data_IF_224662060040
#
_entry.id   IF_224662060040
#
_cell.length_a   1.000
_cell.length_b   1.000
_cell.length_c   1.000
_cell.angle_alpha   90.00
_cell.angle_beta   90.00
_cell.angle_gamma   90.00
#
_symmetry.space_group_name_H-M   'P 1'
#
loop_
_entity.id
_entity.type
_entity.pdbx_description
1 polymer ?
#
# COMPACT_ATOMS: atom_id res chain seq x y z
N UNK A 1 19.04 -8.69 12.95
CA UNK A 1 19.85 -7.67 12.19
C UNK A 1 19.37 -6.41 13.73
N UNK A 2 18.10 -5.74 13.42
CA UNK A 2 17.61 -4.74 14.27
C UNK A 2 17.68 -5.09 15.74
N UNK A 3 17.04 -6.30 16.32
CA UNK A 3 17.08 -6.72 17.73
C UNK A 3 18.46 -6.86 18.10
N UNK A 4 19.13 -6.77 17.55
CA UNK A 4 21.01 -7.20 17.96
C UNK A 4 22.09 -5.53 17.58
N UNK A 5 21.22 -4.65 18.08
CA UNK A 5 22.03 -3.14 18.11
C UNK A 5 22.23 -2.83 16.59
N UNK A 6 21.69 -3.62 15.56
CA UNK A 6 22.42 -3.38 14.03
C UNK A 6 21.11 -2.60 13.09
N UNK A 7 20.59 -1.46 14.27
CA UNK A 7 19.49 -0.54 13.25
C UNK A 7 19.87 -0.77 11.56
N UNK A 8 20.93 0.39 11.79
CA UNK A 8 21.44 0.77 10.19
C UNK A 8 21.41 0.31 9.01
N UNK A 9 22.32 -1.34 8.89
CA UNK A 9 22.72 -1.77 7.97
C UNK A 9 21.20 -2.51 7.80
N UNK A 10 20.10 -2.71 8.81
CA UNK A 10 18.97 -3.60 9.07
C UNK A 10 18.26 -2.73 7.87
N UNK A 11 18.14 -1.03 8.55
CA UNK A 11 17.29 -0.41 7.28
C UNK A 11 17.28 -0.62 6.02
N UNK A 12 18.74 -0.50 5.75
CA UNK A 12 19.45 -0.37 4.69
C UNK A 12 19.23 -1.66 4.17
N UNK A 13 19.24 -2.65 4.17
CA UNK A 13 19.22 -4.28 3.69
C UNK A 13 17.97 -3.93 3.16
N UNK A 14 16.80 -3.75 4.31
CA UNK A 14 15.01 -3.60 4.38
C UNK A 14 15.11 -2.70 2.86
N UNK A 15 15.28 -1.56 2.75
CA UNK A 15 15.37 -0.67 1.52
C UNK A 15 15.40 -1.29 0.32
N UNK A 16 17.23 -1.41 0.42
CA UNK A 16 17.81 -2.28 -0.99
C UNK A 16 17.06 -3.29 -1.62
N UNK A 17 17.22 -4.34 -0.64
CA UNK A 17 15.86 -5.32 -0.63
C UNK A 17 14.62 -5.15 -1.55
N UNK A 18 13.70 -4.51 -0.60
CA UNK A 18 12.48 -3.61 -1.03
C UNK A 18 12.26 -2.71 -3.02
N UNK A 19 13.93 -2.05 -2.84
CA UNK A 19 13.73 -0.98 -4.10
C UNK A 19 14.21 -2.18 -5.27
N UNK A 20 15.12 -3.27 -4.94
CA UNK A 20 15.62 -4.07 -5.92
C UNK A 20 14.52 -4.96 -6.38
N UNK A 21 13.58 -5.31 -5.57
CA UNK A 21 12.01 -6.20 -5.79
C UNK A 21 11.60 -5.24 -6.48
N UNK A 22 11.14 -4.35 -6.05
CA UNK A 22 10.24 -3.24 -6.95
C UNK A 22 10.76 -3.32 -8.45
N UNK A 23 11.47 -2.69 -8.59
CA UNK A 23 12.37 -2.49 -9.91
C UNK A 23 12.09 -4.20 -10.70
N UNK A 24 12.57 -5.05 -10.39
CA UNK A 24 12.55 -6.31 -10.81
C UNK A 24 10.88 -6.42 -11.40
N UNK A 25 9.88 -6.61 -10.32
CA UNK A 25 8.52 -6.72 -10.27
C UNK A 25 8.21 -5.92 -11.23
N UNK A 26 8.14 -4.64 -11.22
CA UNK A 26 8.06 -3.51 -12.04
C UNK A 26 8.41 -3.61 -13.70
N UNK A 27 9.55 -3.94 -13.95
CA UNK A 27 9.99 -4.44 -15.22
C UNK A 27 9.33 -5.93 -15.94
N UNK A 28 9.07 -7.37 -14.95
CA UNK A 28 8.90 -8.18 -15.15
C UNK A 28 7.28 -7.84 -15.79
N UNK A 29 6.32 -7.26 -14.70
CA UNK A 29 5.00 -6.52 -15.01
C UNK A 29 5.00 -6.41 -16.43
N UNK A 30 6.02 -4.85 -16.68
CA UNK A 30 5.80 -4.12 -18.27
C UNK A 30 6.07 -5.23 -19.51
N UNK A 31 7.20 -6.09 -18.62
CA UNK A 31 7.43 -7.08 -19.94
C UNK A 31 5.87 -8.42 -20.10
N UNK A 32 5.39 -8.11 -19.30
CA UNK A 32 4.17 -9.10 -19.46
C UNK A 32 3.20 -8.15 -19.69
N UNK A 33 3.04 -7.34 -20.12
CA UNK A 33 1.84 -6.14 -20.10
C UNK A 33 1.15 -6.03 -21.09
N UNK A 34 1.88 -6.81 -22.06
CA UNK A 34 0.83 -6.67 -24.14
C UNK A 34 0.32 -8.45 -23.51
N UNK A 35 0.75 -9.36 -23.21
CA UNK A 35 0.41 -10.70 -23.38
C UNK A 35 -0.53 -10.51 -22.60
N UNK A 36 -0.72 -9.84 -20.82
CA UNK A 36 -1.68 -9.82 -19.87
C UNK A 36 -2.91 -9.16 -20.54
N UNK A 37 -2.80 -7.59 -21.37
CA UNK A 37 -3.86 -7.10 -21.53
C UNK A 37 -4.88 -7.80 -23.07
N UNK A 38 -4.08 -8.37 -23.81
CA UNK A 38 -4.81 -9.66 -24.73
C UNK A 38 -5.29 -10.19 -23.86
N UNK A 39 -5.57 -10.75 -22.70
CA UNK A 39 -5.82 -11.52 -22.28
C UNK A 39 -7.34 -10.69 -21.56
N UNK A 40 -7.16 -10.07 -20.78
CA UNK A 40 -7.89 -8.32 -20.43
C UNK A 40 -8.92 -8.67 -21.16
N UNK A 41 -8.89 -8.16 -22.67
CA UNK A 41 -9.73 -8.05 -23.76
C UNK A 41 -10.82 -9.03 -23.61
N UNK A 42 -10.41 -10.24 -23.60
CA UNK A 42 -11.42 -11.36 -23.70
C UNK A 42 -12.19 -11.47 -22.54
N UNK A 43 -12.10 -10.95 -21.58
CA UNK A 43 -13.08 -10.69 -20.55
C UNK A 43 -14.46 -9.99 -20.57
N UNK A 44 -15.93 -10.51 -20.36
CA UNK A 44 -16.64 -9.93 -20.18
C UNK A 44 -16.81 -9.14 -19.01
N UNK A 45 -18.49 -8.76 -18.71
CA UNK A 45 -18.72 -8.05 -17.76
C UNK A 45 -18.63 -8.44 -16.33
N UNK A 46 -19.23 -9.95 -16.66
CA UNK A 46 -19.37 -11.23 -15.69
C UNK A 46 -17.81 -11.64 -15.44
N UNK A 47 -16.77 -11.65 -15.87
CA UNK A 47 -15.47 -12.35 -15.49
C UNK A 47 -15.04 -11.00 -14.73
N UNK A 48 -15.10 -10.11 -15.53
CA UNK A 48 -14.66 -8.60 -14.59
C UNK A 48 -14.86 -8.52 -13.56
N UNK A 49 -16.01 -7.99 -13.25
CA UNK A 49 -16.60 -8.31 -11.86
C UNK A 49 -16.45 -9.36 -10.90
N UNK A 50 -15.99 -10.78 -11.27
CA UNK A 50 -15.79 -11.82 -10.73
C UNK A 50 -14.30 -11.54 -10.23
N UNK A 51 -13.10 -11.15 -11.02
CA UNK A 51 -12.21 -10.35 -10.77
C UNK A 51 -12.08 -9.41 -9.78
N UNK A 52 -12.85 -8.60 -9.64
CA UNK A 52 -12.55 -7.65 -9.03
C UNK A 52 -13.39 -8.01 -7.44
N UNK A 53 -14.55 -9.00 -7.35
CA UNK A 53 -14.66 -9.41 -5.78
C UNK A 53 -13.47 -10.53 -5.31
N UNK A 54 -13.28 -11.80 -6.37
CA UNK A 54 -11.82 -12.41 -6.08
C UNK A 54 -10.74 -11.25 -5.18
N UNK A 55 -10.35 -10.12 -5.72
CA UNK A 55 -9.08 -9.26 -5.35
C UNK A 55 -9.59 -8.07 -4.01
N UNK A 56 -11.18 -8.44 -4.08
CA UNK A 56 -11.34 -7.90 -2.26
C UNK A 56 -11.41 -9.12 -1.29
N UNK A 57 -11.99 -10.22 -1.76
CA UNK A 57 -12.09 -11.21 -0.95
C UNK A 57 -10.37 -11.44 -0.72
N UNK A 58 -9.50 -11.46 -1.25
CA UNK A 58 -7.93 -11.86 -1.40
C UNK A 58 -7.74 -10.41 -0.12
N UNK A 59 -7.99 -9.31 -0.03
CA UNK A 59 -7.84 -8.30 0.59
C UNK A 59 -8.86 -8.31 2.07
N UNK A 60 -9.24 -9.15 2.06
CA UNK A 60 -9.97 -9.43 3.32
C UNK A 60 -9.08 -10.48 4.18
N UNK A 61 -9.09 -11.53 3.59
CA UNK A 61 -8.18 -12.57 3.76
C UNK A 61 -6.68 -12.28 4.05
N UNK A 62 -5.96 -11.49 3.55
CA UNK A 62 -5.05 -10.83 3.92
C UNK A 62 -4.23 -10.19 5.28
N UNK A 63 -5.73 -9.17 5.30
CA UNK A 63 -6.08 -8.48 6.34
C UNK A 63 -5.59 -9.11 7.82
N UNK A 64 -5.13 -8.81 8.80
CA UNK A 64 -4.86 -9.16 9.99
C UNK A 64 -5.74 -8.84 10.77
N UNK A 65 -6.97 -9.89 11.68
CA UNK A 65 -7.83 -9.23 12.49
C UNK A 65 -9.38 -9.80 12.20
N UNK A 66 -10.12 -8.91 12.78
CA UNK A 66 -11.74 -9.00 12.11
C UNK A 66 -12.08 -9.21 11.25
N UNK A 67 -12.35 -9.89 10.59
CA UNK A 67 -13.04 -9.67 9.18
C UNK A 67 -14.03 -9.12 9.08
N UNK A 68 -14.79 -8.86 10.05
CA UNK A 68 -16.20 -7.85 9.84
C UNK A 68 -15.20 -6.01 9.73
N UNK A 69 -14.47 -5.74 10.48
CA UNK A 69 -13.83 -4.40 10.29
C UNK A 69 -13.15 -4.10 8.90
N UNK A 70 -12.46 -5.23 8.37
CA UNK A 70 -11.89 -5.35 7.24
C UNK A 70 -12.89 -5.31 6.09
N UNK A 71 -13.87 -5.60 6.26
CA UNK A 71 -15.07 -5.58 5.24
C UNK A 71 -15.72 -3.69 5.14
N UNK A 72 -15.66 -3.42 6.06
CA UNK A 72 -16.28 -1.89 6.41
C UNK A 72 -15.34 -1.19 6.19
N UNK A 73 -14.03 -1.08 6.14
CA UNK A 73 -12.82 -0.61 5.59
C UNK A 73 -12.17 -0.72 4.52
N UNK A 74 -12.99 -1.81 3.36
CA UNK A 74 -13.08 -1.97 2.03
C UNK A 74 -14.20 -1.34 1.77
N UNK A 75 -15.40 -1.33 2.53
CA UNK A 75 -16.78 -0.71 2.12
C UNK A 75 -16.12 0.28 1.63
N UNK A 76 -15.29 1.61 3.02
CA UNK A 76 -15.46 2.65 3.38
C UNK A 76 -14.41 3.16 2.19
N UNK A 77 -13.21 2.29 1.79
CA UNK A 77 -12.63 2.42 0.49
C UNK A 77 -13.46 2.37 -1.17
N UNK A 78 -14.06 1.54 -1.43
CA UNK A 78 -14.71 1.64 -2.37
C UNK A 78 -15.58 3.17 -2.85
N UNK A 79 -16.03 3.28 -1.37
CA UNK A 79 -17.12 4.55 -1.50
C UNK A 79 -16.08 5.83 -1.94
N UNK A 80 -15.16 6.13 -1.49
CA UNK A 80 -14.10 7.16 -1.87
C UNK A 80 -13.95 6.73 -2.78
N UNK A 81 -13.61 5.40 -3.65
CA UNK A 81 -12.95 5.38 -4.82
C UNK A 81 -13.87 6.01 -6.22
N UNK A 82 -15.12 6.03 -6.05
CA UNK A 82 -16.47 5.94 -6.78
C UNK A 82 -16.24 7.46 -7.08
N UNK A 83 -15.82 8.45 -6.05
CA UNK A 83 -15.80 9.65 -6.18
C UNK A 83 -15.05 10.22 -7.29
N UNK A 84 -15.47 10.33 -7.87
CA UNK A 84 -15.04 11.48 -9.46
C UNK A 84 -15.93 11.32 -10.84
N UNK A 85 -15.14 11.19 -12.10
CA UNK A 85 -15.43 10.91 -12.94
C UNK A 85 -15.10 9.34 -13.71
N UNK A 86 -16.46 8.78 -13.69
CA UNK A 86 -16.25 7.09 -14.33
C UNK A 86 -15.89 7.12 -15.01
N UNK A 87 -14.67 6.55 -15.75
CA UNK A 87 -13.60 6.25 -16.84
C UNK A 87 -14.44 5.61 -17.96
N UNK A 88 -15.57 5.07 -17.61
CA UNK A 88 -16.42 3.81 -18.98
C UNK A 88 -17.58 4.82 -19.48
N UNK A 89 -17.84 6.04 -18.75
CA UNK A 89 -19.60 6.13 -18.79
C UNK A 89 -18.73 7.70 -18.52
N UNK A 90 -18.38 8.97 -18.62
CA UNK A 90 -17.60 10.03 -18.25
C UNK A 90 -18.62 10.57 -16.95
N UNK A 91 -19.47 9.94 -16.79
CA UNK A 91 -20.75 10.42 -15.71
C UNK A 91 -19.81 10.73 -14.47
N UNK A 92 -19.87 12.31 -13.37
CA UNK A 92 -19.47 12.72 -12.68
C UNK A 92 -20.38 12.25 -11.25
N UNK A 93 -19.41 11.11 -10.62
CA UNK A 93 -20.12 10.56 -9.11
C UNK A 93 -19.79 10.98 -8.34
N UNK A 94 -20.49 11.31 -7.16
CA UNK A 94 -20.63 12.22 -5.59
C UNK A 94 -19.28 13.22 -5.85
N UNK A 95 -19.47 13.78 -7.10
CA UNK A 95 -18.77 15.53 -7.21
C UNK A 95 -19.71 16.13 -6.82
N UNK A 96 -20.91 16.62 -6.24
CA UNK A 96 -21.58 17.47 -5.46
C UNK A 96 -21.15 18.56 -6.23
N UNK A 97 -21.20 19.03 -7.51
CA UNK A 97 -20.92 20.30 -7.90
C UNK A 97 -19.73 20.93 -7.79
N UNK A 98 -18.74 20.48 -7.12
CA UNK A 98 -17.41 20.20 -6.69
C UNK A 98 -16.16 20.16 -7.88
N UNK A 99 -15.45 21.27 -8.55
CA UNK A 99 -14.37 20.79 -9.39
C UNK A 99 -13.37 19.68 -9.04
N UNK A 100 -12.80 19.82 -7.75
CA UNK A 100 -12.06 18.98 -7.30
C UNK A 100 -12.55 17.35 -7.01
N UNK A 101 -13.54 17.94 -6.87
CA UNK A 101 -14.05 16.03 -6.47
C UNK A 101 -14.79 15.29 -7.83
N UNK A 102 -14.50 15.97 -8.81
CA UNK A 102 -14.94 15.34 -10.21
C UNK A 102 -13.64 14.97 -10.75
N UNK A 103 -12.17 15.59 -9.89
CA UNK A 103 -11.06 15.08 -10.26
C UNK A 103 -10.77 13.36 -9.57
N UNK A 104 -11.74 13.23 -8.84
CA UNK A 104 -11.71 12.51 -7.54
C UNK A 104 -10.78 12.64 -6.65
N UNK A 105 -10.85 11.72 -5.51
CA UNK A 105 -9.39 12.01 -4.24
C UNK A 105 -8.32 11.24 -4.27
N UNK A 106 -7.57 11.80 -4.43
CA UNK A 106 -6.13 12.12 -4.43
C UNK A 106 -5.86 10.55 -3.44
N UNK A 107 -5.31 9.62 -4.25
CA UNK A 107 -4.99 7.99 -3.33
C UNK A 107 -3.38 8.48 -2.29
N UNK A 108 -2.62 9.34 -3.13
CA UNK A 108 -1.13 9.65 -2.32
C UNK A 108 -2.10 10.28 -1.23
N UNK A 109 -2.95 11.77 -1.16
CA UNK A 109 -3.59 12.10 0.08
C UNK A 109 -4.43 10.84 1.04
N UNK A 110 -4.77 10.09 0.61
CA UNK A 110 -5.49 9.11 1.67
C UNK A 110 -4.64 8.36 1.98
N UNK A 111 -3.61 7.87 1.60
CA UNK A 111 -2.26 7.35 2.15
C UNK A 111 -1.62 8.02 3.20
N UNK A 112 -0.89 9.11 2.92
CA UNK A 112 -0.27 10.06 3.75
C UNK A 112 -1.10 10.30 5.27
N UNK A 113 -2.39 10.56 4.97
CA UNK A 113 -3.40 10.84 5.40
C UNK A 113 -3.59 9.71 6.60
N UNK A 114 -3.75 8.45 5.91
CA UNK A 114 -4.19 7.35 7.11
C UNK A 114 -2.99 6.66 7.74
N UNK A 115 -2.04 6.49 6.92
CA UNK A 115 -0.67 6.49 7.87
C UNK A 115 -0.10 7.36 8.68
N UNK A 116 -0.01 8.64 8.24
CA UNK A 116 0.51 9.99 9.10
C UNK A 116 -0.13 10.21 10.38
N UNK A 117 -2.32 10.22 10.15
CA UNK A 117 -2.35 10.03 11.59
C UNK A 117 -2.75 8.91 12.30
N UNK A 118 -2.66 7.61 12.01
CA UNK A 118 -2.39 6.39 12.28
C UNK A 118 -1.37 6.31 13.09
N UNK A 119 -0.58 7.01 12.34
CA UNK A 119 1.09 6.92 13.42
C UNK A 119 1.04 7.44 14.36
N UNK A 120 0.89 9.13 14.34
CA UNK A 120 0.18 9.90 15.45
C UNK A 120 -0.41 9.54 16.50
N UNK A 121 -1.81 8.72 16.01
CA UNK A 121 -2.76 8.09 17.06
C UNK A 121 -2.30 7.32 18.05
N UNK A 122 -1.40 6.32 17.37
CA UNK A 122 -0.91 5.53 17.84
C UNK A 122 0.33 5.49 19.56
N UNK A 123 1.04 6.73 19.01
CA UNK A 123 2.30 7.02 19.39
C UNK A 123 1.33 7.78 20.74
N UNK A 124 0.49 8.12 20.76
CA UNK A 124 0.06 9.48 21.79
C UNK A 124 -0.96 8.20 22.99
N UNK A 125 -1.55 7.44 22.00
CA UNK A 125 -2.02 6.26 23.38
C UNK A 125 -1.01 5.56 23.85
N UNK A 126 -0.09 5.34 23.66
CA UNK A 126 1.15 4.71 24.22
C UNK A 126 1.37 5.67 25.69
N UNK A 127 1.59 4.85 26.99
CA UNK A 127 2.06 5.19 27.89
C UNK A 127 3.29 6.42 27.80
N UNK A 128 3.43 7.19 28.83
CA UNK A 128 4.77 7.98 28.73
C UNK A 128 5.58 7.37 28.87
N UNK A 129 6.03 6.10 29.57
CA UNK A 129 6.97 5.23 29.80
C UNK A 129 7.48 4.19 28.68
N UNK A 130 6.14 4.00 27.88
CA UNK A 130 6.66 3.36 26.26
C UNK A 130 6.24 4.16 25.79
N UNK A 131 6.69 5.21 25.56
CA UNK A 131 7.25 5.82 24.29
C UNK A 131 8.77 6.02 24.31
N UNK A 132 8.62 5.37 23.29
CA UNK A 132 10.03 5.17 22.58
C UNK A 132 10.07 5.97 21.62
N UNK A 133 10.61 7.18 22.01
CA UNK A 133 11.02 7.98 21.25
C UNK A 133 12.12 6.98 20.74
N UNK A 134 11.98 6.97 19.25
CA UNK A 134 13.55 6.42 18.74
C UNK A 134 14.79 7.35 18.22
N UNK A 135 15.05 7.89 19.53
CA UNK A 135 16.17 8.43 19.29
C UNK A 135 17.40 8.13 19.57
N UNK A 136 17.42 6.40 19.07
CA UNK A 136 18.35 6.16 18.59
C UNK A 136 19.55 6.82 17.43
N UNK A 137 20.17 6.74 17.80
CA UNK A 137 21.44 7.92 17.02
C UNK A 137 21.50 6.21 15.57
N UNK A 138 20.96 6.34 14.39
CA UNK A 138 21.45 5.70 13.39
C UNK A 138 22.52 5.97 12.92
N UNK A 139 23.62 5.02 13.53
CA UNK A 139 25.05 4.61 13.13
C UNK A 139 25.40 3.90 11.98
N UNK A 140 26.16 4.12 11.00
CA UNK A 140 26.75 3.35 10.03
C UNK A 140 25.65 2.82 9.39
N UNK A 141 24.99 3.33 8.65
CA UNK A 141 23.76 3.06 7.61
C UNK A 141 24.36 2.04 6.40
N UNK A 142 25.57 1.95 5.98
CA UNK A 142 25.84 0.98 4.40
C UNK A 142 26.59 -0.31 5.50
N UNK A 143 25.80 -1.23 5.27
CA UNK A 143 25.89 -2.76 5.28
C UNK A 143 27.36 -3.31 4.65
N UNK A 144 28.41 -4.06 5.58
CA UNK A 144 29.72 -4.55 5.95
C UNK A 144 29.59 -5.69 4.52
N UNK A 145 30.51 -6.08 3.95
CA UNK A 145 30.60 -6.88 2.92
C UNK A 145 30.27 -8.33 3.65
N UNK A 146 30.69 -8.28 4.98
CA UNK A 146 29.93 -9.87 5.89
C UNK A 146 28.42 -9.89 5.78
N UNK A 147 28.09 -8.81 6.07
CA UNK A 147 26.51 -8.42 6.24
C UNK A 147 25.54 -8.75 4.70
N UNK A 148 26.50 -8.21 3.82
CA UNK A 148 26.01 -8.78 2.43
C UNK A 148 26.26 -10.34 2.26
N UNK A 149 26.69 -11.09 2.97
CA UNK A 149 27.35 -12.42 2.84
C UNK A 149 26.05 -13.26 3.71
N UNK A 150 25.59 -12.86 4.71
CA UNK A 150 24.70 -13.25 5.94
C UNK A 150 23.38 -12.75 5.70
N UNK A 151 23.03 -11.85 4.73
CA UNK A 151 21.62 -11.65 3.95
C UNK A 151 21.02 -12.58 2.90
N UNK A 152 22.23 -13.21 2.22
CA UNK A 152 21.83 -14.69 1.90
C UNK A 152 21.71 -15.56 1.62
#
# INVERSE_FOLDING_TARGET
MARQGRAGPALAAAGLGSFFAGCVGTLVLAGFAIPLTEVAFLFGPAEYFSLMVLGLIGAIVLASGSILKSVGVILLGLMMGLVGTDVNSGVARYSFDIPELTDGISLLAIAMGVFGYGEIISNLGKPASQREVFSADVKSLMPTKEDFRNMA
#
